data_IF_722627635161
#
_entry.id   IF_722627635161
#
_cell.length_a   1.000
_cell.length_b   1.000
_cell.length_c   1.000
_cell.angle_alpha   90.00
_cell.angle_beta   90.00
_cell.angle_gamma   90.00
#
_symmetry.space_group_name_H-M   'P 1'
#
loop_
_entity.id
_entity.type
_entity.pdbx_description
1 polymer ?
#
# COMPACT_ATOMS: atom_id res chain seq x y z
N UNK A 1 38.59 24.06 -0.60
CA UNK A 1 37.52 23.48 -1.41
C UNK A 1 37.21 22.36 -0.59
N UNK A 2 36.30 21.93 -0.74
CA UNK A 2 34.86 21.39 -1.19
C UNK A 2 34.32 21.62 -0.12
N UNK A 3 32.62 22.39 0.32
CA UNK A 3 31.58 21.91 0.89
C UNK A 3 30.70 20.94 0.55
N UNK A 4 30.67 20.01 1.48
CA UNK A 4 29.88 18.69 1.28
C UNK A 4 28.59 19.44 1.58
N UNK A 5 27.47 18.52 0.60
CA UNK A 5 26.02 19.71 1.14
C UNK A 5 25.41 18.31 2.05
N UNK A 6 23.89 18.72 1.79
CA UNK A 6 23.69 17.72 3.04
C UNK A 6 23.23 16.54 2.43
N UNK A 7 23.46 15.52 3.56
CA UNK A 7 23.02 14.13 3.14
C UNK A 7 21.60 13.70 2.31
N UNK A 8 22.02 13.55 1.10
CA UNK A 8 20.73 12.98 0.56
C UNK A 8 19.91 11.56 0.97
N UNK A 9 18.59 11.81 1.32
CA UNK A 9 18.29 10.27 2.17
C UNK A 9 18.42 9.33 1.57
N UNK A 10 18.79 8.36 1.71
CA UNK A 10 19.12 6.89 0.67
C UNK A 10 17.49 6.45 1.11
N UNK A 11 16.20 7.02 0.43
CA UNK A 11 15.04 6.32 0.44
C UNK A 11 14.83 6.46 -0.66
N UNK A 12 15.18 6.75 -1.69
CA UNK A 12 14.90 6.49 -3.53
C UNK A 12 15.49 5.57 -3.86
N UNK A 13 16.11 4.98 -3.53
CA UNK A 13 16.40 3.59 -3.75
C UNK A 13 15.30 2.90 -3.97
N UNK A 14 14.74 2.63 -5.55
CA UNK A 14 13.81 1.60 -5.57
C UNK A 14 14.47 0.55 -5.27
N UNK A 15 13.49 0.33 -3.90
CA UNK A 15 13.27 -1.12 -3.62
C UNK A 15 12.35 -2.25 -5.29
N UNK A 16 13.00 -2.72 -5.76
CA UNK A 16 12.44 -3.81 -6.63
C UNK A 16 11.99 -4.95 -5.68
N UNK A 17 10.47 -4.31 -5.25
CA UNK A 17 9.51 -5.20 -4.60
C UNK A 17 9.48 -6.27 -5.68
N UNK A 18 9.09 -7.38 -5.62
CA UNK A 18 8.91 -8.68 -6.26
C UNK A 18 7.62 -8.45 -7.24
N UNK A 19 6.94 -7.32 -6.64
CA UNK A 19 5.62 -7.36 -7.45
C UNK A 19 5.47 -6.08 -8.35
N UNK A 20 6.48 -6.82 -9.78
CA UNK A 20 6.09 -6.80 -10.74
C UNK A 20 4.48 -6.54 -11.10
N UNK A 21 3.80 -5.69 -11.15
CA UNK A 21 2.33 -5.30 -11.76
C UNK A 21 2.37 -5.16 -12.84
N UNK A 22 2.05 -6.72 -13.85
CA UNK A 22 2.03 -6.37 -15.42
C UNK A 22 0.81 -5.44 -15.54
N UNK A 23 0.95 -4.17 -15.83
CA UNK A 23 0.31 -2.96 -16.57
C UNK A 23 0.07 -3.10 -17.79
N UNK A 24 0.54 -3.84 -18.56
CA UNK A 24 -0.11 -3.45 -20.08
C UNK A 24 -0.70 -5.02 -20.65
N UNK A 25 -1.68 -4.80 -20.37
CA UNK A 25 -2.59 -5.69 -21.21
C UNK A 25 -3.88 -5.04 -21.15
N UNK A 26 -3.65 -3.71 -21.78
CA UNK A 26 -5.15 -3.41 -22.38
C UNK A 26 -5.69 -3.89 -23.81
N UNK A 27 -6.31 -5.11 -23.34
CA UNK A 27 -7.58 -5.66 -24.49
C UNK A 27 -8.80 -5.60 -24.46
N UNK A 28 -9.21 -4.80 -25.34
CA UNK A 28 -10.52 -4.30 -25.41
C UNK A 28 -11.51 -5.46 -26.05
N UNK A 29 -12.47 -5.33 -25.16
CA UNK A 29 -13.48 -6.39 -25.06
C UNK A 29 -13.74 -7.79 -24.57
N UNK A 30 -14.42 -8.40 -23.31
CA UNK A 30 -14.32 -8.84 -21.88
C UNK A 30 -14.74 -9.32 -21.06
N UNK A 31 -15.90 -9.22 -20.74
CA UNK A 31 -15.80 -9.74 -18.96
C UNK A 31 -14.70 -9.98 -17.78
N UNK A 32 -15.45 -8.52 -17.17
CA UNK A 32 -15.44 -8.10 -15.74
C UNK A 32 -14.69 -9.27 -14.63
N UNK A 33 -14.85 -10.12 -15.05
CA UNK A 33 -15.26 -11.63 -13.76
C UNK A 33 -13.92 -12.33 -13.53
N UNK A 34 -13.21 -12.08 -13.98
CA UNK A 34 -11.98 -12.51 -14.15
C UNK A 34 -10.29 -11.88 -13.38
N UNK A 35 -10.61 -10.50 -12.97
CA UNK A 35 -9.65 -9.86 -11.93
C UNK A 35 -9.75 -9.99 -10.33
N UNK A 36 -10.86 -10.67 -9.97
CA UNK A 36 -11.46 -10.47 -8.64
C UNK A 36 -11.08 -11.61 -8.26
N UNK A 37 -11.25 -12.45 -8.99
CA UNK A 37 -11.04 -14.14 -8.10
C UNK A 37 -9.79 -13.91 -8.17
N UNK A 38 -8.38 -13.34 -8.82
CA UNK A 38 -7.14 -13.79 -8.95
C UNK A 38 -6.80 -12.73 -7.80
N UNK A 39 -7.31 -11.63 -7.46
CA UNK A 39 -6.64 -10.68 -6.64
C UNK A 39 -7.15 -11.35 -5.09
N UNK A 40 -8.52 -12.11 -4.84
CA UNK A 40 -8.84 -12.65 -3.42
C UNK A 40 -7.59 -13.69 -3.58
N UNK A 41 -7.70 -14.62 -4.44
CA UNK A 41 -6.55 -15.88 -4.57
C UNK A 41 -5.27 -15.48 -4.20
N UNK A 42 -5.08 -14.25 -4.61
CA UNK A 42 -3.31 -13.51 -4.19
C UNK A 42 -3.82 -13.14 -2.87
N UNK A 43 -4.39 -12.55 -2.38
CA UNK A 43 -4.93 -12.05 -0.63
C UNK A 43 -4.86 -13.62 -0.02
N UNK A 44 -5.87 -14.42 -0.52
CA UNK A 44 -6.03 -15.61 0.74
C UNK A 44 -4.27 -16.49 0.37
N UNK A 45 -3.53 -16.25 -0.29
CA UNK A 45 -2.04 -16.91 -0.20
C UNK A 45 -1.13 -16.21 0.25
N UNK A 46 -1.16 -14.85 0.85
CA UNK A 46 -0.87 -14.15 1.38
C UNK A 46 -1.30 -14.26 2.73
N UNK A 47 -2.30 -14.32 3.29
CA UNK A 47 -2.91 -14.75 4.26
C UNK A 47 -2.40 -16.26 5.05
N UNK A 48 -2.51 -17.08 3.67
CA UNK A 48 -2.05 -18.40 4.21
C UNK A 48 -0.78 -18.49 4.62
N UNK A 49 0.43 -17.69 3.85
CA UNK A 49 1.51 -17.62 4.03
C UNK A 49 2.11 -16.66 5.62
N UNK A 50 1.20 -15.75 6.14
CA UNK A 50 0.96 -14.91 7.44
C UNK A 50 0.75 -16.02 7.96
N UNK A 51 -0.50 -16.93 8.14
CA UNK A 51 -0.57 -18.09 9.13
C UNK A 51 0.54 -19.58 9.64
N UNK A 52 1.04 -19.63 8.28
CA UNK A 52 2.24 -20.54 8.35
C UNK A 52 3.84 -20.17 9.11
N UNK A 53 3.97 -18.57 8.82
CA UNK A 53 4.80 -17.81 9.39
C UNK A 53 4.39 -17.72 10.44
N UNK A 54 3.50 -17.33 11.60
CA UNK A 54 2.82 -17.21 12.50
C UNK A 54 3.01 -18.75 13.28
N UNK A 55 2.34 -19.21 12.72
CA UNK A 55 2.52 -20.92 13.50
C UNK A 55 3.86 -21.03 13.53
N UNK A 56 5.16 -21.21 12.17
CA UNK A 56 6.55 -21.67 13.04
C UNK A 56 6.71 -20.99 14.18
N UNK A 57 6.39 -19.87 13.78
CA UNK A 57 7.39 -18.69 15.55
C UNK A 57 6.61 -19.71 16.43
N UNK A 58 5.28 -19.28 16.81
CA UNK A 58 4.89 -20.11 17.84
C UNK A 58 5.75 -21.28 18.31
N UNK A 59 5.74 -22.25 17.45
CA UNK A 59 5.75 -23.64 17.77
C UNK A 59 7.37 -23.26 18.06
N UNK A 60 8.50 -22.55 17.29
CA UNK A 60 9.75 -22.22 17.78
C UNK A 60 9.80 -21.46 19.18
N UNK A 61 9.07 -20.80 19.48
CA UNK A 61 9.04 -20.15 20.81
C UNK A 61 8.44 -21.40 21.69
N UNK A 62 7.79 -21.88 21.66
CA UNK A 62 6.91 -22.90 22.64
C UNK A 62 7.96 -24.37 22.68
N UNK A 63 8.84 -24.66 22.07
CA UNK A 63 9.86 -25.96 21.41
C UNK A 63 11.36 -25.36 22.32
N UNK A 64 11.49 -24.05 22.28
CA UNK A 64 12.81 -23.25 22.66
C UNK A 64 12.71 -23.00 23.97
N UNK A 65 11.32 -22.63 24.72
CA UNK A 65 10.71 -22.70 25.98
C UNK A 65 10.84 -24.32 26.65
N UNK A 66 10.31 -24.80 26.42
CA UNK A 66 10.46 -26.49 26.45
C UNK A 66 11.47 -26.97 27.04
N UNK A 67 12.53 -26.85 25.65
CA UNK A 67 14.26 -27.25 25.45
C UNK A 67 14.80 -26.65 26.93
N UNK A 68 14.44 -25.12 27.29
CA UNK A 68 15.16 -24.50 28.58
C UNK A 68 14.68 -25.14 29.93
N UNK A 69 12.85 -25.46 29.97
CA UNK A 69 12.71 -25.88 31.33
C UNK A 69 13.40 -27.51 31.65
N UNK A 70 13.44 -28.32 30.59
CA UNK A 70 13.83 -29.39 30.18
C UNK A 70 15.68 -29.48 31.02
N UNK A 71 16.01 -28.33 30.29
CA UNK A 71 17.74 -28.05 31.15
C UNK A 71 18.08 -27.78 31.90
N UNK A 72 17.00 -26.67 32.55
CA UNK A 72 17.05 -26.31 34.07
C UNK A 72 17.15 -27.41 35.52
N UNK A 73 16.45 -28.39 34.60
CA UNK A 73 16.50 -29.99 35.87
C UNK A 73 15.01 -30.12 36.38
N UNK A 74 14.36 -29.38 35.87
CA UNK A 74 12.83 -29.84 36.47
C UNK A 74 12.82 -31.01 36.68
N UNK A 75 13.18 -31.34 35.45
CA UNK A 75 12.25 -33.04 35.28
C UNK A 75 13.35 -34.11 35.84
N UNK A 76 14.37 -33.72 35.79
CA UNK A 76 15.13 -35.32 36.59
C UNK A 76 15.32 -35.15 38.19
N UNK A 77 14.58 -33.45 38.47
CA UNK A 77 14.38 -33.40 40.00
C UNK A 77 13.04 -34.00 40.58
N UNK A 78 12.63 -33.57 39.73
CA UNK A 78 10.80 -34.75 40.07
C UNK A 78 11.28 -35.98 40.17
N UNK A 79 11.06 -36.90 38.92
CA UNK A 79 11.71 -38.41 38.54
C UNK A 79 12.19 -38.79 39.99
N UNK A 80 12.82 -37.97 40.93
CA UNK A 80 13.55 -39.20 41.99
C UNK A 80 12.84 -39.23 43.06
N UNK A 81 11.64 -39.97 43.77
CA UNK A 81 11.34 -39.67 44.93
C UNK A 81 11.67 -40.38 45.60
N UNK A 82 12.47 -39.61 46.68
CA UNK A 82 13.34 -40.64 48.07
C UNK A 82 15.00 -40.40 47.79
N UNK A 83 15.78 -39.46 47.53
CA UNK A 83 16.89 -39.22 47.72
C UNK A 83 16.87 -37.87 48.46
N UNK A 84 17.73 -38.07 49.79
CA UNK A 84 17.91 -37.28 51.09
C UNK A 84 18.23 -36.03 50.55
N UNK A 85 17.99 -34.90 50.79
CA UNK A 85 17.71 -33.40 50.82
C UNK A 85 19.41 -32.47 50.63
N UNK A 86 20.20 -33.26 50.93
CA UNK A 86 21.70 -32.81 50.70
C UNK A 86 22.66 -33.36 49.55
N UNK A 87 22.04 -34.29 48.75
CA UNK A 87 23.17 -34.63 47.43
C UNK A 87 22.82 -33.53 46.49
N UNK A 88 23.15 -32.81 46.25
CA UNK A 88 23.52 -32.24 45.23
C UNK A 88 24.28 -32.84 44.60
N UNK A 89 23.16 -33.33 42.97
CA UNK A 89 23.73 -34.21 42.57
C UNK A 89 25.18 -33.66 41.11
N UNK A 90 26.54 -33.58 41.93
CA UNK A 90 27.60 -33.13 41.10
C UNK A 90 27.44 -33.55 39.89
N UNK A 91 26.54 -32.18 39.05
CA UNK A 91 26.46 -31.94 37.41
C UNK A 91 27.95 -31.76 37.22
N UNK A 92 28.39 -32.52 36.34
CA UNK A 92 30.14 -32.88 35.79
C UNK A 92 30.08 -31.07 35.09
N UNK A 93 31.17 -30.44 35.36
CA UNK A 93 31.17 -28.91 35.40
C UNK A 93 31.21 -29.12 34.12
N UNK A 94 31.67 -29.87 32.88
CA UNK A 94 31.46 -29.80 31.44
C UNK A 94 29.86 -29.70 31.19
N UNK A 95 28.87 -31.05 31.98
CA UNK A 95 27.41 -30.92 31.25
C UNK A 95 26.93 -29.76 32.11
N UNK A 96 27.53 -28.94 32.94
CA UNK A 96 26.88 -27.93 33.71
C UNK A 96 27.07 -26.76 32.39
N UNK A 97 28.16 -26.43 32.11
CA UNK A 97 28.68 -25.81 31.35
C UNK A 97 27.86 -25.30 29.54
N UNK A 98 27.96 -26.88 29.08
CA UNK A 98 26.85 -27.71 28.27
C UNK A 98 25.58 -27.29 28.47
N UNK A 99 24.79 -27.61 29.42
CA UNK A 99 23.42 -26.78 29.97
C UNK A 99 23.34 -25.43 29.62
N UNK A 100 24.53 -25.30 30.09
CA UNK A 100 24.43 -23.42 29.90
C UNK A 100 24.37 -22.55 28.47
N UNK A 101 24.91 -23.17 27.75
CA UNK A 101 25.12 -22.93 26.20
C UNK A 101 23.91 -23.29 25.59
N UNK A 102 23.18 -24.79 25.78
CA UNK A 102 21.89 -25.04 25.31
C UNK A 102 21.27 -24.12 25.42
N UNK A 103 20.49 -23.77 27.01
CA UNK A 103 19.51 -22.84 27.50
C UNK A 103 20.09 -20.76 27.08
N UNK A 104 21.14 -20.36 26.37
CA UNK A 104 21.64 -19.30 25.84
C UNK A 104 21.08 -19.35 24.42
N UNK A 105 21.56 -20.03 23.55
CA UNK A 105 21.04 -20.39 22.55
C UNK A 105 19.36 -21.02 22.14
N UNK A 106 18.89 -21.60 23.44
CA UNK A 106 17.24 -21.49 23.05
C UNK A 106 16.63 -20.28 23.54
N UNK A 107 17.11 -19.63 24.55
CA UNK A 107 16.79 -17.94 24.61
C UNK A 107 16.95 -16.93 23.08
N UNK A 108 18.43 -17.10 22.79
CA UNK A 108 18.60 -16.18 21.66
C UNK A 108 17.77 -16.61 21.01
N UNK A 109 17.34 -17.72 20.41
CA UNK A 109 15.80 -18.24 18.92
C UNK A 109 15.04 -17.98 19.37
N UNK A 110 14.49 -17.78 21.28
CA UNK A 110 13.32 -17.31 21.50
C UNK A 110 13.10 -16.16 20.95
N UNK A 111 14.21 -14.95 21.39
CA UNK A 111 13.73 -13.60 21.29
C UNK A 111 13.77 -13.23 19.40
N UNK A 112 14.36 -14.14 18.76
CA UNK A 112 14.85 -13.95 17.33
C UNK A 112 13.15 -14.43 16.61
N UNK A 113 12.52 -15.29 17.13
CA UNK A 113 11.00 -15.74 16.76
C UNK A 113 10.36 -14.74 17.73
N UNK A 114 9.97 -13.77 18.37
CA UNK A 114 9.58 -12.43 18.62
C UNK A 114 9.66 -11.48 18.05
N UNK A 115 11.28 -11.26 17.07
CA UNK A 115 11.81 -10.33 16.47
C UNK A 115 10.96 -10.52 15.17
N UNK A 116 10.73 -11.60 14.59
CA UNK A 116 10.34 -11.93 13.21
C UNK A 116 8.49 -11.60 13.37
N UNK A 117 8.04 -12.14 14.80
CA UNK A 117 6.32 -12.01 14.91
C UNK A 117 6.34 -10.44 15.09
N UNK A 118 6.94 -9.91 15.41
CA UNK A 118 7.13 -8.36 15.50
C UNK A 118 7.49 -7.44 13.90
N UNK A 119 8.22 -7.69 13.50
CA UNK A 119 8.08 -7.54 12.22
C UNK A 119 6.88 -8.04 11.24
N UNK A 120 6.70 -9.13 11.39
CA UNK A 120 4.99 -9.38 10.97
C UNK A 120 4.19 -8.50 11.11
N UNK A 121 4.21 -7.85 12.42
CA UNK A 121 3.18 -6.92 13.15
C UNK A 121 3.24 -5.77 12.45
N UNK A 122 4.57 -5.25 11.91
CA UNK A 122 4.87 -3.91 11.27
C UNK A 122 4.37 -4.08 9.67
N UNK A 123 4.38 -4.84 9.40
CA UNK A 123 4.52 -5.42 7.74
C UNK A 123 2.60 -5.59 7.74
N UNK A 124 1.53 -6.11 8.32
CA UNK A 124 0.04 -6.12 8.53
C UNK A 124 -0.18 -4.55 8.85
N UNK A 125 0.68 -4.13 9.30
CA UNK A 125 0.22 -2.33 9.65
C UNK A 125 0.84 -1.56 8.51
N UNK A 126 1.73 -1.78 8.14
CA UNK A 126 1.74 -1.46 6.91
C UNK A 126 0.84 -1.63 5.38
N UNK A 127 0.52 -2.30 5.59
CA UNK A 127 -0.47 -3.19 4.70
C UNK A 127 -2.04 -2.16 4.52
N UNK A 128 -2.97 -2.34 5.28
CA UNK A 128 -3.23 -1.18 6.03
C UNK A 128 -3.40 0.00 5.81
N UNK A 129 -2.31 0.52 6.36
CA UNK A 129 -2.31 1.74 6.09
C UNK A 129 -2.12 2.25 4.76
N UNK A 130 -1.43 1.76 3.91
CA UNK A 130 -1.54 1.96 2.28
C UNK A 130 -3.00 1.17 1.43
N UNK A 131 -3.71 0.45 2.44
CA UNK A 131 -4.89 0.19 1.84
C UNK A 131 -5.66 1.36 1.77
N UNK A 132 -5.94 1.76 2.87
CA UNK A 132 -6.68 3.16 3.29
C UNK A 132 -6.39 4.35 2.66
N UNK A 133 -5.21 4.48 2.05
CA UNK A 133 -4.43 6.08 1.04
C UNK A 133 -4.92 5.57 0.00
N UNK A 134 -4.62 4.21 -0.66
CA UNK A 134 -5.20 3.91 -1.70
C UNK A 134 -6.61 3.77 -2.74
N UNK A 135 -7.32 3.33 -1.93
CA UNK A 135 -8.85 3.65 -1.75
C UNK A 135 -9.42 4.83 -1.24
N UNK A 136 -8.37 5.75 -0.82
CA UNK A 136 -9.35 6.94 -0.51
C UNK A 136 -8.48 8.24 -1.74
N UNK A 137 -7.67 7.55 -2.35
CA UNK A 137 -7.37 8.58 -3.47
C UNK A 137 -8.03 8.05 -4.66
N UNK A 138 -8.50 6.68 -4.58
CA UNK A 138 -9.53 6.12 -5.85
C UNK A 138 -10.93 7.06 -5.65
N UNK A 139 -11.44 7.19 -4.04
CA UNK A 139 -12.38 8.24 -4.10
C UNK A 139 -12.17 9.28 -4.30
N UNK A 140 -11.13 10.07 -4.11
CA UNK A 140 -10.58 11.49 -4.22
C UNK A 140 -10.73 11.49 -6.00
N UNK A 141 -10.01 10.90 -6.48
CA UNK A 141 -9.91 10.86 -8.00
C UNK A 141 -11.32 10.76 -8.72
N UNK A 142 -11.99 9.92 -8.40
CA UNK A 142 -13.44 9.84 -8.59
C UNK A 142 -14.39 11.31 -8.32
N UNK A 143 -14.25 11.39 -7.01
CA UNK A 143 -14.74 13.02 -6.74
C UNK A 143 -14.15 14.16 -8.06
N UNK A 144 -12.94 14.45 -8.18
CA UNK A 144 -12.28 15.06 -8.82
C UNK A 144 -12.83 15.06 -10.54
N UNK A 145 -13.06 13.66 -10.96
CA UNK A 145 -13.73 13.35 -11.93
C UNK A 145 -14.80 14.06 -12.18
N UNK A 146 -15.74 13.83 -11.18
CA UNK A 146 -17.59 14.12 -11.50
C UNK A 146 -17.63 15.66 -11.35
N UNK A 147 -16.77 16.27 -10.51
CA UNK A 147 -16.52 17.66 -10.54
C UNK A 147 -16.22 18.18 -11.88
N UNK A 148 -15.11 17.53 -12.69
CA UNK A 148 -14.27 17.92 -13.55
C UNK A 148 -15.87 17.92 -14.90
N UNK A 149 -16.52 16.45 -14.95
CA UNK A 149 -17.62 16.50 -15.21
C UNK A 149 -18.97 17.24 -15.32
N UNK A 150 -19.09 18.12 -14.40
CA UNK A 150 -20.07 18.62 -14.13
C UNK A 150 -19.58 20.33 -14.37
N UNK A 151 -18.21 20.50 -14.25
CA UNK A 151 -17.46 21.85 -14.68
C UNK A 151 -17.77 22.11 -16.01
N UNK A 152 -17.74 20.58 -16.89
CA UNK A 152 -17.74 20.99 -18.12
C UNK A 152 -18.81 20.88 -18.99
N UNK A 153 -20.18 20.04 -18.18
CA UNK A 153 -21.12 20.52 -18.65
C UNK A 153 -21.82 21.97 -18.41
N UNK A 154 -21.52 22.42 -17.22
CA UNK A 154 -21.46 24.41 -17.00
C UNK A 154 -21.22 24.93 -17.89
N UNK A 155 -19.72 24.70 -18.42
CA UNK A 155 -19.25 25.61 -19.75
C UNK A 155 -19.57 25.30 -20.63
N UNK A 156 -19.76 23.96 -20.89
CA UNK A 156 -21.31 24.05 -22.21
C UNK A 156 -22.03 24.49 -22.44
N UNK A 157 -22.89 24.85 -21.37
CA UNK A 157 -24.49 25.09 -20.87
C UNK A 157 -24.30 26.56 -21.30
N UNK A 158 -23.14 26.93 -20.53
CA UNK A 158 -22.43 28.55 -20.95
C UNK A 158 -22.19 28.77 -22.50
N UNK A 159 -22.06 28.41 -23.00
CA UNK A 159 -21.42 28.23 -24.59
C UNK A 159 -22.94 28.39 -25.43
N UNK A 160 -23.42 27.41 -25.32
CA UNK A 160 -24.79 27.33 -25.81
C UNK A 160 -25.74 28.82 -25.73
N UNK A 161 -25.59 29.29 -24.62
CA UNK A 161 -26.74 30.45 -23.55
C UNK A 161 -25.84 31.39 -24.71
N UNK A 162 -24.62 31.76 -24.52
CA UNK A 162 -24.06 32.96 -24.79
C UNK A 162 -24.59 32.91 -26.78
N UNK A 163 -24.48 31.82 -27.19
CA UNK A 163 -24.84 31.19 -28.84
C UNK A 163 -26.49 31.84 -29.11
N UNK A 164 -27.06 31.45 -28.44
CA UNK A 164 -28.49 32.06 -27.94
C UNK A 164 -29.05 33.09 -28.03
N UNK A 165 -27.70 33.90 -27.43
CA UNK A 165 -27.72 35.28 -27.47
C UNK A 165 -27.47 36.03 -28.31
N UNK A 166 -26.08 35.61 -28.96
CA UNK A 166 -25.71 35.81 -30.15
C UNK A 166 -26.79 35.91 -31.25
N UNK A 167 -27.36 34.85 -31.72
CA UNK A 167 -28.51 35.02 -32.42
C UNK A 167 -29.46 35.82 -32.45
N UNK A 168 -30.44 35.84 -31.00
CA UNK A 168 -30.86 36.89 -30.53
C UNK A 168 -30.54 37.82 -31.11
N UNK A 169 -29.55 38.83 -30.73
CA UNK A 169 -29.42 40.00 -31.37
C UNK A 169 -28.82 40.09 -32.64
N UNK A 170 -28.35 39.39 -33.25
CA UNK A 170 -28.30 39.21 -34.85
C UNK A 170 -29.77 39.25 -35.68
N UNK A 171 -31.01 38.97 -35.09
CA UNK A 171 -31.57 38.56 -35.14
C UNK A 171 -32.43 40.15 -35.29
N UNK A 172 -32.30 40.61 -34.07
CA UNK A 172 -32.89 42.16 -33.79
C UNK A 172 -32.63 42.82 -34.24
N UNK A 173 -30.77 42.39 -35.22
CA UNK A 173 -30.30 43.60 -35.71
C UNK A 173 -30.97 43.33 -36.71
N UNK A 174 -31.09 42.86 -37.79
CA UNK A 174 -31.60 42.28 -39.09
C UNK A 174 -32.91 42.93 -39.12
N UNK A 175 -33.57 42.80 -37.94
CA UNK A 175 -34.94 43.68 -37.65
C UNK A 175 -35.49 45.04 -37.69
N UNK A 176 -33.85 45.88 -36.93
CA UNK A 176 -33.76 46.98 -37.04
C UNK A 176 -33.49 47.60 -38.15
N UNK A 177 -33.30 47.36 -39.43
CA UNK A 177 -32.64 47.58 -40.99
C UNK A 177 -31.31 47.86 -41.10
N UNK A 178 -30.42 46.97 -40.13
CA UNK A 178 -28.66 47.31 -40.12
C UNK A 178 -28.33 46.09 -41.18
N UNK A 179 -28.25 46.76 -42.25
CA UNK A 179 -27.14 46.51 -43.51
C UNK A 179 -25.86 45.45 -42.96
N UNK A 180 -25.76 44.41 -43.40
CA UNK A 180 -24.53 43.30 -44.01
C UNK A 180 -23.44 44.17 -43.59
N UNK A 181 -22.30 44.23 -42.64
CA UNK A 181 -21.08 43.90 -43.56
C UNK A 181 -20.43 42.23 -43.01
N UNK A 182 -20.14 41.75 -44.15
CA UNK A 182 -18.44 41.19 -44.35
C UNK A 182 -18.53 40.28 -43.50
N UNK A 183 -18.71 38.90 -44.18
CA UNK A 183 -18.57 37.50 -43.76
C UNK A 183 -16.98 37.09 -42.61
N UNK A 184 -16.06 37.41 -41.89
CA UNK A 184 -14.76 38.03 -41.51
C UNK A 184 -14.79 38.11 -39.70
N UNK A 185 -14.83 37.34 -38.82
CA UNK A 185 -14.04 37.88 -37.27
C UNK A 185 -14.62 36.63 -36.63
N UNK A 186 -15.53 35.83 -36.53
CA UNK A 186 -15.94 34.81 -35.75
C UNK A 186 -15.16 33.46 -35.32
N UNK A 187 -13.99 33.33 -35.64
CA UNK A 187 -13.18 32.58 -35.68
C UNK A 187 -12.07 32.99 -34.64
N UNK A 188 -11.96 34.07 -34.28
CA UNK A 188 -10.91 34.20 -33.24
C UNK A 188 -11.29 34.37 -31.56
N UNK A 189 -12.39 34.39 -31.24
CA UNK A 189 -12.93 34.54 -30.07
C UNK A 189 -13.47 32.94 -29.50
N UNK A 190 -14.05 31.86 -30.68
CA UNK A 190 -13.84 30.60 -30.29
C UNK A 190 -12.30 29.79 -30.30
N UNK A 191 -11.30 30.28 -30.96
CA UNK A 191 -10.01 29.83 -30.73
C UNK A 191 -9.65 30.53 -29.67
N UNK A 192 -9.78 31.65 -28.87
CA UNK A 192 -8.87 32.19 -27.45
C UNK A 192 -9.97 31.18 -26.48
N UNK A 193 -10.68 31.00 -26.50
CA UNK A 193 -11.71 29.70 -25.42
C UNK A 193 -10.81 28.58 -25.44
N UNK A 194 -10.96 28.30 -26.49
CA UNK A 194 -10.41 26.98 -27.30
C UNK A 194 -8.82 26.66 -26.60
N UNK A 195 -7.80 27.64 -26.67
CA UNK A 195 -6.61 27.13 -25.99
C UNK A 195 -6.94 27.20 -24.58
N UNK A 196 -7.62 28.23 -23.93
CA UNK A 196 -7.63 28.08 -22.14
C UNK A 196 -8.26 25.92 -22.11
N UNK A 197 -8.90 25.64 -22.90
CA UNK A 197 -9.42 24.05 -22.75
C UNK A 197 -8.36 23.26 -23.17
N UNK A 198 -7.23 23.32 -23.59
CA UNK A 198 -6.02 22.55 -23.84
C UNK A 198 -4.85 22.92 -22.80
N UNK A 199 -5.09 24.00 -21.83
CA UNK A 199 -4.12 24.01 -20.96
C UNK A 199 -4.08 23.75 -19.58
N UNK A 200 -5.33 23.44 -19.76
CA UNK A 200 -5.64 22.84 -17.82
C UNK A 200 -5.43 20.83 -17.71
N UNK A 201 -5.27 20.91 -19.33
CA UNK A 201 -4.42 19.04 -19.05
C UNK A 201 -3.46 18.66 -18.68
N UNK A 202 -2.51 19.86 -18.68
CA UNK A 202 -0.96 19.80 -18.42
C UNK A 202 -0.80 20.44 -16.42
N UNK A 203 -0.89 19.29 -16.10
CA UNK A 203 -0.68 19.25 -14.31
C UNK A 203 -1.24 18.23 -13.32
#
# INVERSE_FOLDING_TARGET
>A
MQRQGPSRFITDAPITSALSLNTNQLTVGGTKTTTLASQNAFLSNVEEEHNKKLDNEIEQIISSFRDIVKSSGFHEMVRMPGRNEDKQVDKDKYRNSLDGFVVELRAANLVRACETLLTMTHDLKATLLLNDTQTLMQLHENRRKALNARTQKIKKKILQLNDVISEAIWEMESVLGGSQPNGGSNKNLSSIFESDIKMEDIS
#
